data_IF_207807114419
#
_entry.id   IF_207807114419
#
_cell.length_a   1.000
_cell.length_b   1.000
_cell.length_c   1.000
_cell.angle_alpha   90.00
_cell.angle_beta   90.00
_cell.angle_gamma   90.00
#
_symmetry.space_group_name_H-M   'P 1'
#
loop_
_entity.id
_entity.type
_entity.pdbx_description
1 polymer ?
#
# COMPACT_ATOMS: atom_id res chain seq x y z
N UNK A 1 -11.39 -10.56 -18.62
CA UNK A 1 -11.93 -10.28 -17.69
C UNK A 1 -10.88 -9.51 -16.30
N UNK A 2 -10.81 -8.23 -15.89
CA UNK A 2 -9.89 -8.14 -14.99
C UNK A 2 -10.65 -8.67 -13.47
N UNK A 3 -9.57 -9.58 -12.92
CA UNK A 3 -9.93 -10.50 -11.84
C UNK A 3 -9.33 -9.24 -10.53
N UNK A 4 -10.54 -9.23 -9.87
CA UNK A 4 -10.72 -8.67 -8.53
C UNK A 4 -10.49 -9.73 -7.11
N UNK A 5 -8.29 -9.20 -6.89
CA UNK A 5 -8.25 -9.65 -6.09
C UNK A 5 -7.54 -9.27 -5.07
N UNK A 6 -7.91 -9.16 -4.01
CA UNK A 6 -8.15 -9.25 -2.47
C UNK A 6 -6.82 -9.42 -1.63
N UNK A 7 -5.81 -8.61 -0.92
CA UNK A 7 -5.23 -9.05 0.04
C UNK A 7 -5.68 -8.57 1.35
N UNK A 8 -5.31 -9.78 1.96
CA UNK A 8 -5.73 -9.64 3.38
C UNK A 8 -4.39 -9.00 4.61
N UNK A 9 -5.01 -8.63 5.49
CA UNK A 9 -3.49 -8.23 6.40
C UNK A 9 -2.52 -8.92 6.26
N UNK A 10 -2.12 -10.40 6.28
CA UNK A 10 -1.29 -11.26 6.39
C UNK A 10 -0.58 -11.21 5.22
N UNK A 11 -1.15 -11.51 3.93
CA UNK A 11 -0.51 -10.86 2.71
C UNK A 11 -0.21 -9.89 2.46
N UNK A 12 -1.50 -8.65 2.98
CA UNK A 12 -0.13 -7.13 2.61
C UNK A 12 0.87 -7.01 3.40
N UNK A 13 0.69 -7.37 4.87
CA UNK A 13 2.24 -6.98 5.47
C UNK A 13 3.28 -7.76 4.47
N UNK A 14 3.03 -8.99 4.08
CA UNK A 14 4.25 -9.67 2.93
C UNK A 14 4.47 -9.47 2.22
N UNK A 15 3.40 -8.62 1.59
CA UNK A 15 3.95 -7.47 -0.10
C UNK A 15 4.75 -6.89 0.30
N UNK A 16 4.13 -5.80 1.14
CA UNK A 16 4.71 -4.52 1.51
C UNK A 16 5.86 -4.56 2.43
N UNK A 17 5.80 -5.74 3.10
CA UNK A 17 7.12 -5.82 4.47
C UNK A 17 6.75 -4.59 5.23
N UNK A 18 5.59 -3.86 5.42
CA UNK A 18 5.52 -2.99 6.42
C UNK A 18 4.69 -3.97 7.84
N UNK A 19 4.81 -3.62 8.70
CA UNK A 19 3.86 -4.08 10.04
C UNK A 19 2.30 -3.26 9.78
N UNK A 20 1.27 -4.40 10.72
CA UNK A 20 -0.17 -4.13 10.19
C UNK A 20 -0.34 -2.53 10.94
N UNK A 21 0.33 -1.92 11.94
CA UNK A 21 0.45 -1.10 12.53
C UNK A 21 1.02 0.56 11.26
N UNK A 22 1.85 0.10 10.72
CA UNK A 22 2.35 0.67 10.06
C UNK A 22 1.73 0.90 8.46
N UNK A 23 0.97 0.16 8.09
CA UNK A 23 -0.24 -0.15 7.04
C UNK A 23 -1.49 0.69 7.83
N UNK A 24 -1.66 0.78 8.54
CA UNK A 24 -2.87 1.55 9.45
C UNK A 24 -2.61 2.95 9.54
N UNK A 25 -1.17 3.18 9.61
CA UNK A 25 -0.46 4.79 9.74
C UNK A 25 -0.57 5.47 8.49
N UNK A 26 -0.20 4.43 7.72
CA UNK A 26 -0.41 5.28 6.27
C UNK A 26 -1.38 5.00 5.29
N UNK A 27 -2.32 4.20 5.40
CA UNK A 27 -3.76 4.52 4.93
C UNK A 27 -4.60 5.92 5.69
N UNK A 28 -4.27 6.27 7.16
CA UNK A 28 -5.06 7.02 7.93
C UNK A 28 -4.68 8.56 7.41
N UNK A 29 -5.78 9.56 7.15
CA UNK A 29 -5.24 10.78 6.38
C UNK A 29 -4.93 11.79 8.02
N UNK A 30 -5.09 11.59 9.19
CA UNK A 30 -4.62 11.97 10.12
C UNK A 30 -2.99 11.73 10.88
N UNK A 31 -3.14 10.66 10.57
CA UNK A 31 -1.14 9.96 10.88
C UNK A 31 -0.64 11.06 9.82
N UNK A 32 0.38 11.22 10.78
CA UNK A 32 1.95 11.62 9.96
C UNK A 32 2.53 10.85 8.68
N UNK A 33 2.07 9.84 8.95
CA UNK A 33 2.74 8.89 7.91
C UNK A 33 1.95 8.66 7.03
N UNK A 34 0.64 9.31 6.70
CA UNK A 34 -0.20 9.24 5.47
C UNK A 34 0.37 9.49 4.47
N UNK A 35 -0.05 8.37 3.29
CA UNK A 35 0.42 8.35 2.11
C UNK A 35 -0.33 8.26 0.95
N UNK A 36 -0.65 9.58 0.45
CA UNK A 36 -2.17 9.90 -0.45
C UNK A 36 -2.13 8.42 -1.52
N UNK A 37 -0.73 7.94 -2.36
CA UNK A 37 -0.97 7.35 -3.11
C UNK A 37 -0.96 5.46 -2.92
N UNK A 38 -1.19 5.81 -0.89
CA UNK A 38 -1.25 4.22 -0.56
C UNK A 38 -2.63 3.51 -0.45
N UNK A 39 -2.63 2.30 -0.68
CA UNK A 39 -4.21 1.49 -1.34
C UNK A 39 -4.95 1.40 0.06
N UNK A 40 -6.22 2.08 -0.14
CA UNK A 40 -6.70 1.99 0.70
C UNK A 40 -7.86 1.29 1.51
N UNK A 41 -7.66 1.01 2.93
CA UNK A 41 -8.33 -0.63 3.15
C UNK A 41 -9.72 -0.62 2.60
N UNK A 42 -10.38 -1.50 1.97
CA UNK A 42 -11.97 -2.06 1.75
C UNK A 42 -12.62 -2.81 2.65
N UNK A 43 -13.68 -2.49 3.10
CA UNK A 43 -14.68 -3.65 3.64
C UNK A 43 -15.11 -4.53 2.89
N UNK A 44 -15.01 -5.96 3.02
CA UNK A 44 -15.40 -6.58 2.30
C UNK A 44 -16.93 -7.28 2.93
N UNK A 45 -16.51 -7.15 3.96
CA UNK A 45 -17.63 -7.47 5.15
C UNK A 45 -17.72 -6.84 6.55
N UNK A 46 -18.21 -6.84 7.21
CA UNK A 46 -18.13 -6.20 8.94
C UNK A 46 -16.66 -6.70 9.66
N UNK A 47 -16.48 -7.73 9.52
CA UNK A 47 -15.11 -8.30 10.26
C UNK A 47 -13.78 -8.56 8.85
N UNK A 48 -14.37 -7.99 7.84
CA UNK A 48 -13.15 -8.86 6.70
C UNK A 48 -12.79 -7.52 5.65
N UNK A 49 -11.41 -7.13 5.81
CA UNK A 49 -11.09 -5.56 5.30
C UNK A 49 -10.01 -6.11 4.71
N UNK A 50 -9.44 -6.06 3.25
CA UNK A 50 -8.93 -6.25 2.24
C UNK A 50 -8.22 -5.02 1.86
N UNK A 51 -7.37 -5.24 0.88
CA UNK A 51 -6.72 -4.04 -0.19
C UNK A 51 -6.29 -4.80 -1.91
N UNK A 52 -7.16 -3.73 -2.86
CA UNK A 52 -7.09 -4.36 -3.66
C UNK A 52 -5.70 -4.37 -4.59
N UNK A 53 -5.40 -5.85 -4.75
CA UNK A 53 -3.81 -6.06 -5.14
C UNK A 53 -2.99 -5.23 -6.37
N UNK A 54 -4.16 -4.85 -7.35
CA UNK A 54 -3.36 -3.23 -8.49
C UNK A 54 -3.06 -2.93 -7.70
N UNK A 55 -3.82 -2.01 -6.65
CA UNK A 55 -3.79 -0.83 -6.17
C UNK A 55 -2.40 -0.90 -5.36
N UNK A 56 -1.94 -2.10 -4.67
CA UNK A 56 -0.76 -2.36 -3.67
C UNK A 56 0.52 -2.55 -4.65
N UNK A 57 0.74 -3.17 -5.71
CA UNK A 57 1.54 -3.19 -6.80
C UNK A 57 1.63 -1.80 -7.75
N UNK A 58 0.47 -0.99 -7.86
CA UNK A 58 0.90 0.17 -8.45
C UNK A 58 1.70 1.01 -7.32
N UNK A 59 1.70 0.88 -6.43
CA UNK A 59 1.93 2.12 -5.21
C UNK A 59 2.97 0.93 -5.00
N UNK A 60 3.92 0.05 -4.94
CA UNK A 60 5.31 -0.57 -5.14
C UNK A 60 5.68 -0.26 -6.32
N UNK A 61 5.01 -0.18 -7.39
CA UNK A 61 5.67 0.35 -8.45
C UNK A 61 6.34 1.61 -8.16
N UNK A 62 5.57 2.76 -7.86
CA UNK A 62 5.85 3.74 -7.55
C UNK A 62 7.06 4.07 -6.56
N UNK A 63 6.87 3.58 -5.52
CA UNK A 63 8.11 3.64 -4.48
C UNK A 63 9.41 3.28 -4.55
N UNK A 64 9.42 2.49 -6.10
CA UNK A 64 10.52 1.68 -6.61
C UNK A 64 10.97 3.01 -7.65
N UNK A 65 9.95 3.46 -8.52
CA UNK A 65 10.75 4.67 -9.17
C UNK A 65 11.37 5.78 -8.65
N UNK A 66 10.32 6.13 -7.43
CA UNK A 66 10.93 7.08 -6.26
C UNK A 66 11.98 6.93 -6.12
N UNK A 67 12.29 6.21 -5.21
CA UNK A 67 13.59 5.58 -4.74
C UNK A 67 14.79 5.41 -5.58
N UNK A 68 14.76 4.82 -6.73
CA UNK A 68 15.54 5.01 -8.08
C UNK A 68 15.90 6.31 -8.11
N UNK A 69 14.64 7.31 -8.50
CA UNK A 69 15.16 8.61 -9.00
C UNK A 69 16.21 9.73 -8.10
N UNK A 70 15.85 8.99 -6.88
CA UNK A 70 16.89 10.15 -5.56
C UNK A 70 17.77 10.14 -6.26
N UNK A 71 18.82 9.07 -6.78
CA UNK A 71 20.47 8.85 -7.22
C UNK A 71 20.59 9.90 -8.04
N UNK A 72 19.84 10.47 -8.36
CA UNK A 72 20.55 11.65 -10.06
C UNK A 72 21.04 12.89 -9.62
N UNK A 73 21.02 13.28 -7.99
CA UNK A 73 21.34 14.63 -7.80
C UNK A 73 22.74 14.97 -6.72
N UNK A 74 23.99 14.47 -7.58
CA UNK A 74 25.08 15.02 -7.18
C UNK A 74 26.04 15.53 -8.88
N UNK A 75 25.63 16.01 -9.43
CA UNK A 75 26.46 16.71 -10.19
C UNK A 75 26.83 18.49 -10.45
#
# INVERSE_FOLDING_TARGET
MNEIVFLRMPEMMKRTGLSRAAIYCKANPKDRRFDPHFPQPVKITDTATGWVESEVNAWLAHRIAVSRQKGGKHE
#
